data_IF_029456391168
#
_entry.id   IF_029456391168
#
_cell.length_a   1.000
_cell.length_b   1.000
_cell.length_c   1.000
_cell.angle_alpha   90.00
_cell.angle_beta   90.00
_cell.angle_gamma   90.00
#
_symmetry.space_group_name_H-M   'P 1'
#
loop_
_entity.id
_entity.type
_entity.pdbx_description
1 polymer ?
#
# COMPACT_ATOMS: atom_id res chain seq x y z
N UNK A 1 17.21 17.50 -8.31
CA UNK A 1 16.37 18.48 -8.91
C UNK A 1 15.40 17.00 -9.38
N UNK A 2 14.40 17.67 -9.15
CA UNK A 2 12.75 16.07 -9.54
C UNK A 2 12.66 16.68 -10.82
N UNK A 3 12.85 15.93 -11.88
CA UNK A 3 12.23 15.90 -13.08
C UNK A 3 10.48 16.13 -13.35
N UNK A 4 10.00 15.23 -12.71
CA UNK A 4 8.43 15.63 -12.60
C UNK A 4 7.86 16.88 -12.25
N UNK A 5 9.01 17.70 -11.07
CA UNK A 5 8.42 19.10 -10.55
C UNK A 5 8.60 19.90 -11.81
N UNK A 6 9.41 19.58 -12.39
CA UNK A 6 10.06 20.81 -13.52
C UNK A 6 9.43 20.90 -14.69
N UNK A 7 8.86 19.46 -14.98
CA UNK A 7 7.55 19.53 -16.42
C UNK A 7 5.99 19.92 -15.76
N UNK A 8 5.94 19.76 -14.25
CA UNK A 8 5.14 20.29 -14.13
C UNK A 8 5.08 22.06 -13.98
N UNK A 9 5.83 22.34 -13.29
CA UNK A 9 6.49 23.62 -12.93
C UNK A 9 6.22 24.79 -14.33
N UNK A 10 6.67 24.17 -15.23
CA UNK A 10 7.55 24.89 -16.26
C UNK A 10 5.90 24.15 -17.29
N UNK A 11 5.13 23.57 -17.00
CA UNK A 11 3.43 23.18 -17.80
C UNK A 11 3.95 22.96 -19.47
N UNK A 12 4.99 21.80 -18.83
CA UNK A 12 5.67 21.09 -20.64
C UNK A 12 4.47 20.16 -20.48
N UNK A 13 3.88 20.42 -22.07
CA UNK A 13 3.03 19.60 -22.07
C UNK A 13 3.17 18.49 -23.44
N UNK A 14 4.67 19.18 -24.31
CA UNK A 14 5.21 17.80 -24.86
C UNK A 14 5.50 16.61 -24.49
N UNK A 15 5.61 15.55 -25.08
CA UNK A 15 6.00 14.20 -25.28
C UNK A 15 7.02 14.07 -24.43
N UNK A 16 7.24 13.49 -22.70
CA UNK A 16 8.42 13.58 -21.88
C UNK A 16 8.76 12.46 -21.65
N UNK A 17 9.74 11.66 -21.50
CA UNK A 17 10.40 10.54 -20.99
C UNK A 17 11.71 10.66 -19.54
N UNK A 18 10.91 9.83 -18.97
CA UNK A 18 11.46 9.61 -17.75
C UNK A 18 12.10 8.44 -17.60
N UNK A 19 13.76 8.87 -17.59
CA UNK A 19 14.05 7.00 -17.20
C UNK A 19 14.27 7.18 -15.85
N UNK A 20 13.78 6.17 -15.12
CA UNK A 20 14.29 5.57 -13.94
C UNK A 20 15.07 4.73 -13.78
N UNK A 21 16.19 4.48 -12.95
CA UNK A 21 17.48 3.28 -12.64
C UNK A 21 16.31 2.31 -12.40
N UNK A 22 15.17 1.87 -11.79
CA UNK A 22 14.74 0.91 -11.78
C UNK A 22 12.84 1.02 -12.24
N UNK A 23 12.32 0.48 -11.80
CA UNK A 23 10.42 0.24 -12.07
C UNK A 23 10.26 1.74 -11.04
N UNK A 24 8.92 2.25 -11.83
CA UNK A 24 8.88 3.64 -10.95
C UNK A 24 7.37 2.41 -10.10
N UNK A 25 8.06 3.24 -9.21
CA UNK A 25 6.94 2.92 -7.31
C UNK A 25 5.69 3.07 -7.54
N UNK A 26 5.10 2.36 -6.86
CA UNK A 26 2.89 2.86 -6.68
C UNK A 26 3.03 4.36 -6.54
N UNK A 27 3.69 4.90 -5.75
CA UNK A 27 2.92 6.11 -5.03
C UNK A 27 3.57 6.87 -6.31
N UNK A 28 4.63 6.78 -6.86
CA UNK A 28 5.25 7.89 -8.07
C UNK A 28 4.05 7.25 -9.45
N UNK A 29 3.91 6.54 -10.02
CA UNK A 29 2.69 5.42 -10.48
C UNK A 29 1.17 6.75 -10.52
N UNK A 30 0.92 6.91 -9.14
CA UNK A 30 -0.25 7.30 -9.02
C UNK A 30 -0.02 8.83 -9.55
N UNK A 31 0.96 9.62 -9.05
CA UNK A 31 1.58 10.85 -9.12
C UNK A 31 1.58 10.94 -10.57
N UNK A 32 1.90 10.39 -11.22
CA UNK A 32 1.91 10.32 -12.82
C UNK A 32 0.88 10.23 -13.13
N UNK A 33 0.33 9.24 -13.26
CA UNK A 33 -0.99 9.04 -13.56
C UNK A 33 -1.88 10.48 -13.75
N UNK A 34 -1.91 10.63 -12.36
CA UNK A 34 -2.72 12.13 -12.12
C UNK A 34 -2.35 13.11 -13.60
N UNK A 35 -0.83 13.30 -13.30
CA UNK A 35 -0.35 14.65 -14.06
C UNK A 35 -0.59 13.87 -15.33
N UNK A 36 -0.97 12.52 -16.25
CA UNK A 36 -1.55 12.59 -17.20
C UNK A 36 -2.96 13.03 -17.35
N UNK A 37 -3.78 12.53 -15.87
CA UNK A 37 -4.76 13.04 -16.23
C UNK A 37 -5.43 14.69 -16.08
N UNK A 38 -4.17 15.07 -15.78
CA UNK A 38 -4.02 17.09 -16.35
C UNK A 38 -3.63 17.15 -17.46
N UNK A 39 -3.34 16.28 -18.33
CA UNK A 39 -2.90 16.71 -19.90
C UNK A 39 -1.58 16.68 -20.41
N UNK A 40 -0.54 16.08 -18.91
CA UNK A 40 0.81 15.65 -19.22
C UNK A 40 0.75 14.92 -19.73
N UNK A 41 2.35 14.93 -20.91
CA UNK A 41 2.50 13.61 -22.14
C UNK A 41 3.53 12.96 -21.09
N UNK A 42 3.57 12.32 -20.38
CA UNK A 42 4.93 11.68 -19.54
C UNK A 42 4.99 10.04 -19.56
N UNK A 43 6.31 9.53 -20.15
CA UNK A 43 6.26 8.36 -20.61
C UNK A 43 7.16 8.01 -19.41
N UNK A 44 7.30 6.52 -18.60
CA UNK A 44 8.19 6.35 -17.50
C UNK A 44 8.44 4.55 -18.17
N UNK A 45 9.74 4.19 -17.77
CA UNK A 45 10.23 2.84 -18.01
C UNK A 45 9.39 2.17 -16.48
N UNK A 46 8.01 1.49 -17.13
CA UNK A 46 7.88 0.11 -16.44
C UNK A 46 7.25 0.92 -14.78
N UNK A 47 6.35 0.25 -14.00
CA UNK A 47 5.79 0.16 -12.87
C UNK A 47 6.17 -0.94 -11.91
N UNK A 48 6.24 -0.69 -10.96
CA UNK A 48 6.41 -1.93 -9.58
C UNK A 48 5.31 -1.37 -8.46
N UNK A 49 4.91 -2.43 -8.46
CA UNK A 49 3.21 -2.29 -7.49
C UNK A 49 4.03 -2.34 -5.95
N UNK A 50 5.43 -2.05 -5.76
CA UNK A 50 6.04 -1.55 -4.43
C UNK A 50 5.90 -0.11 -3.83
N UNK A 51 5.47 -0.07 -2.51
CA UNK A 51 5.25 1.25 -1.52
C UNK A 51 6.27 1.54 -1.35
N UNK A 52 7.00 2.36 -1.46
CA UNK A 52 8.19 2.69 -0.54
C UNK A 52 7.96 3.74 0.56
N UNK A 53 8.72 3.52 1.96
CA UNK A 53 8.55 4.52 2.64
C UNK A 53 9.30 5.75 2.85
N UNK A 54 10.09 5.98 2.17
CA UNK A 54 10.96 6.83 1.77
C UNK A 54 10.65 7.83 0.45
N UNK A 55 9.28 7.20 -0.35
CA UNK A 55 8.86 8.21 -0.88
C UNK A 55 8.45 9.35 -0.38
N UNK A 56 8.99 10.35 -1.59
CA UNK A 56 8.71 12.00 -0.82
C UNK A 56 7.76 12.82 -2.43
N UNK A 57 6.68 13.53 -1.70
CA UNK A 57 5.38 13.98 -2.72
C UNK A 57 6.28 15.11 -3.58
N UNK A 58 6.58 15.23 -4.66
CA UNK A 58 7.22 16.12 -5.61
C UNK A 58 6.66 17.67 -5.36
N UNK A 59 7.29 18.19 -4.99
CA UNK A 59 7.23 19.56 -4.37
C UNK A 59 7.34 20.69 -5.41
N UNK A 60 5.60 20.79 -6.38
CA UNK A 60 5.25 21.63 -6.92
C UNK A 60 4.80 22.98 -7.07
N UNK A 61 4.61 24.29 -7.65
CA UNK A 61 4.52 25.82 -7.28
C UNK A 61 3.13 25.80 -7.29
N UNK A 62 2.09 24.78 -8.22
CA UNK A 62 0.74 24.74 -8.29
C UNK A 62 0.05 24.06 -7.07
N UNK A 63 -0.46 25.06 -5.69
CA UNK A 63 -1.10 24.20 -4.24
C UNK A 63 -2.06 23.55 -5.13
N UNK A 64 -2.94 23.82 -5.87
CA UNK A 64 -3.96 23.67 -6.00
C UNK A 64 -3.60 21.93 -7.19
N UNK A 65 -2.85 21.77 -7.67
CA UNK A 65 -2.33 20.64 -8.61
C UNK A 65 -1.63 19.74 -7.18
N UNK A 66 -0.42 20.46 -6.22
CA UNK A 66 -0.14 20.06 -4.93
C UNK A 66 -1.43 18.86 -4.48
N UNK A 67 -2.71 19.44 -3.77
CA UNK A 67 -3.70 19.24 -2.78
C UNK A 67 -4.67 18.42 -3.81
N UNK A 68 -4.56 18.04 -4.78
CA UNK A 68 -5.34 17.26 -5.86
C UNK A 68 -4.88 15.92 -6.15
N UNK A 69 -3.39 16.05 -6.33
CA UNK A 69 -2.59 14.70 -6.48
C UNK A 69 -2.60 13.94 -5.21
N UNK A 70 -2.22 14.89 -4.01
CA UNK A 70 -2.33 14.08 -2.72
C UNK A 70 -3.86 13.51 -2.06
N UNK A 71 -4.06 14.13 -2.58
CA UNK A 71 -6.68 13.49 -2.57
C UNK A 71 -6.28 12.38 -3.50
N UNK A 72 -6.20 11.91 -4.54
CA UNK A 72 -6.04 11.12 -5.53
C UNK A 72 -5.20 10.39 -4.84
N UNK A 73 -4.14 10.40 -4.52
CA UNK A 73 -3.16 9.15 -3.81
C UNK A 73 -3.62 8.42 -2.37
N UNK A 74 -4.33 9.13 -1.86
CA UNK A 74 -5.10 8.82 -0.40
C UNK A 74 -6.12 7.83 -0.54
N UNK A 75 -6.95 8.45 -1.92
CA UNK A 75 -8.41 7.59 -2.25
C UNK A 75 -7.57 6.51 -2.93
N UNK A 76 -6.61 6.17 -3.59
CA UNK A 76 -6.44 5.18 -4.09
C UNK A 76 -5.78 4.04 -3.23
N UNK A 77 -4.82 4.36 -1.99
CA UNK A 77 -4.29 3.99 -0.98
C UNK A 77 -5.47 3.48 -0.13
N UNK A 78 -6.69 3.71 0.19
CA UNK A 78 -7.43 3.80 0.77
C UNK A 78 -8.71 2.51 0.27
N UNK A 79 -8.64 2.54 -1.07
CA UNK A 79 -9.07 1.62 -1.71
C UNK A 79 -7.87 0.10 -1.98
N UNK A 80 -7.16 0.10 -1.80
CA UNK A 80 -6.29 -0.97 -1.77
C UNK A 80 -6.16 -1.66 -0.24
N UNK A 81 -5.94 -0.42 0.92
CA UNK A 81 -6.52 -1.33 2.40
C UNK A 81 -7.69 -2.03 2.29
N UNK A 82 -9.13 -1.01 1.94
CA UNK A 82 -10.12 -2.15 2.17
C UNK A 82 -10.71 -3.02 0.98
N UNK A 83 -9.60 -3.01 -0.18
CA UNK A 83 -9.67 -4.59 -1.39
C UNK A 83 -9.13 -5.62 -0.16
N UNK A 84 -7.92 -5.28 0.87
CA UNK A 84 -6.96 -6.57 1.26
C UNK A 84 -7.68 -6.64 2.62
N UNK A 85 -8.20 -6.24 3.36
CA UNK A 85 -9.57 -5.77 4.67
C UNK A 85 -10.77 -6.85 4.00
N UNK A 86 -11.54 -6.53 3.13
CA UNK A 86 -12.15 -7.32 2.71
C UNK A 86 -11.97 -9.12 1.84
N UNK A 87 -10.59 -8.94 1.44
CA UNK A 87 -10.09 -10.15 0.91
C UNK A 87 -9.75 -11.19 1.97
N UNK A 88 -9.05 -10.28 2.97
CA UNK A 88 -9.18 -11.23 4.16
C UNK A 88 -10.19 -12.06 5.20
N UNK A 89 -11.14 -10.96 5.54
CA UNK A 89 -11.98 -11.04 6.10
C UNK A 89 -13.27 -12.00 5.05
N UNK A 90 -13.47 -11.95 4.05
CA UNK A 90 -14.02 -13.14 3.32
C UNK A 90 -13.29 -14.63 3.30
N UNK A 91 -11.92 -14.95 3.19
CA UNK A 91 -11.41 -16.03 3.62
C UNK A 91 -11.48 -16.46 4.71
N UNK A 92 -11.74 -15.38 5.52
CA UNK A 92 -11.94 -16.26 6.81
C UNK A 92 -13.36 -16.71 7.43
N UNK A 93 -14.24 -16.92 6.59
CA UNK A 93 -15.27 -16.95 6.40
C UNK A 93 -15.32 -18.19 5.82
N UNK A 94 -14.28 -19.48 6.93
CA UNK A 94 -14.84 -20.90 6.11
C UNK A 94 -15.87 -21.15 7.09
N UNK A 95 -16.18 -22.56 6.91
CA UNK A 95 -17.78 -23.22 7.28
C UNK A 95 -17.90 -23.32 8.92
N UNK A 96 -18.82 -22.42 9.81
CA UNK A 96 -19.38 -22.82 10.78
C UNK A 96 -19.46 -24.76 10.75
N UNK A 97 -18.80 -25.20 11.01
CA UNK A 97 -19.56 -26.78 11.34
C UNK A 97 -19.71 -26.69 12.67
N UNK A 98 -21.05 -26.17 13.16
CA UNK A 98 -21.93 -26.03 14.22
C UNK A 98 -23.14 -27.05 13.91
N UNK A 99 -22.79 -28.40 13.25
CA UNK A 99 -23.54 -29.27 13.09
C UNK A 99 -23.52 -30.50 13.96
N UNK A 100 -23.72 -30.65 15.26
CA UNK A 100 -23.90 -31.81 16.29
C UNK A 100 -24.38 -30.89 17.41
N UNK A 101 -25.89 -31.38 17.64
CA UNK A 101 -26.86 -31.46 18.92
C UNK A 101 -25.71 -31.98 20.29
N UNK A 102 -26.10 -31.18 20.80
CA UNK A 102 -25.97 -31.71 22.78
C UNK A 102 -26.96 -32.93 22.98
N UNK A 103 -26.06 -33.26 24.06
CA UNK A 103 -26.66 -33.29 25.64
C UNK A 103 -25.55 -33.56 26.59
N UNK A 104 -25.50 -33.09 27.64
CA UNK A 104 -25.09 -33.33 29.30
C UNK A 104 -23.61 -34.15 29.83
N UNK A 105 -23.26 -33.08 30.61
CA UNK A 105 -22.50 -33.80 31.52
C UNK A 105 -21.41 -34.83 31.52
N UNK A 106 -20.67 -34.90 32.21
CA UNK A 106 -20.12 -35.13 33.49
C UNK A 106 -19.04 -34.77 33.68
N UNK A 107 -18.60 -33.67 34.92
CA UNK A 107 -17.60 -33.14 35.62
C UNK A 107 -16.59 -34.75 35.86
N UNK A 108 -15.49 -34.56 36.05
CA UNK A 108 -14.40 -34.80 37.34
C UNK A 108 -12.60 -34.43 36.80
N UNK A 109 -12.09 -33.68 37.87
CA UNK A 109 -11.12 -32.70 37.81
C UNK A 109 -9.73 -34.14 37.51
N UNK A 110 -9.11 -33.11 36.53
CA UNK A 110 -7.73 -33.93 36.86
C UNK A 110 -6.48 -33.11 36.41
N UNK A 111 -5.73 -32.13 37.51
CA UNK A 111 -4.71 -31.47 36.83
C UNK A 111 -3.49 -32.46 35.83
N UNK A 112 -3.09 -31.55 34.93
CA UNK A 112 -1.73 -31.40 34.93
C UNK A 112 -0.97 -30.62 34.11
N UNK A 113 0.18 -29.99 34.48
CA UNK A 113 0.96 -29.07 34.01
C UNK A 113 1.51 -29.13 32.83
N UNK A 114 1.98 -28.70 31.47
CA UNK A 114 2.68 -28.34 30.75
C UNK A 114 2.93 -26.86 29.85
N UNK A 115 3.79 -26.18 30.01
CA UNK A 115 4.70 -25.88 29.15
C UNK A 115 4.68 -24.72 27.87
N UNK A 116 4.76 -23.05 29.04
CA UNK A 116 5.45 -22.30 27.76
C UNK A 116 5.94 -22.64 26.53
N UNK A 117 5.61 -21.70 25.37
CA UNK A 117 6.14 -21.22 24.54
C UNK A 117 5.69 -19.89 23.92
N UNK A 118 6.96 -19.05 24.53
CA UNK A 118 7.15 -17.70 23.79
C UNK A 118 7.88 -17.96 22.62
N UNK A 119 7.34 -17.34 21.43
CA UNK A 119 7.88 -17.36 19.98
C UNK A 119 8.28 -15.53 19.79
N UNK A 120 9.25 -15.13 20.81
CA UNK A 120 10.19 -13.79 20.30
C UNK A 120 11.08 -14.28 18.97
N UNK A 121 10.86 -13.39 17.68
CA UNK A 121 11.34 -14.09 16.97
C UNK A 121 11.58 -12.00 16.50
N UNK A 122 12.81 -11.96 17.40
CA UNK A 122 13.72 -10.44 17.35
C UNK A 122 14.29 -11.05 15.85
N UNK A 123 14.28 -10.59 15.13
CA UNK A 123 15.04 -9.99 13.98
C UNK A 123 14.97 -8.61 14.13
N UNK A 124 16.41 -7.94 15.14
CA UNK A 124 17.97 -7.31 14.69
C UNK A 124 17.67 -6.32 13.32
N UNK A 125 17.77 -4.89 13.67
CA UNK A 125 17.79 -4.06 12.88
C UNK A 125 19.38 -3.59 13.31
N UNK A 126 20.49 -4.07 12.78
CA UNK A 126 21.86 -3.39 12.72
C UNK A 126 21.90 -2.20 11.39
N UNK A 127 21.52 -1.27 11.99
CA UNK A 127 21.91 -0.09 11.10
C UNK A 127 22.88 0.45 11.60
N UNK A 128 24.16 0.13 10.37
CA UNK A 128 24.83 1.78 10.14
C UNK A 128 24.53 2.13 8.88
#
# INVERSE_FOLDING_TARGET
>A
MNISTFIINNKIKSKEFIAVSKRCCYLCELYLNFARSKGYNIVVSGNQRKIYSGWKLPNVKDNNFKIKSLIHILTNLDRIIEKKINNYTSSLKAESDSGVNSPDSNNSDDDSDTDEYLDVNSHRFDLL
#
